data_IF_009516104422
#
_entry.id   IF_009516104422
#
_cell.length_a   1.000
_cell.length_b   1.000
_cell.length_c   1.000
_cell.angle_alpha   90.00
_cell.angle_beta   90.00
_cell.angle_gamma   90.00
#
_symmetry.space_group_name_H-M   'P 1'
#
loop_
_entity.id
_entity.type
_entity.pdbx_description
1 polymer ?
#
# COMPACT_ATOMS: atom_id res chain seq x y z
N UNK A 1 1.90 26.06 -13.09
CA UNK A 1 1.85 24.76 -12.28
C UNK A 1 0.23 24.43 -11.66
N UNK A 2 -0.33 23.56 -12.50
CA UNK A 2 -1.68 22.71 -11.44
C UNK A 2 -1.37 22.42 -9.87
N UNK A 3 -1.96 22.68 -9.15
CA UNK A 3 -2.11 22.09 -7.71
C UNK A 3 -2.19 20.75 -8.15
N UNK A 4 -1.75 19.89 -8.00
CA UNK A 4 -1.97 18.06 -7.58
C UNK A 4 -3.23 17.86 -6.36
N UNK A 5 -4.42 17.40 -6.75
CA UNK A 5 -5.10 17.21 -5.61
C UNK A 5 -4.55 16.12 -4.57
N UNK A 6 -4.83 16.41 -3.16
CA UNK A 6 -4.91 16.10 -2.20
C UNK A 6 -5.25 14.99 -1.35
N UNK A 7 -5.57 13.59 -1.36
CA UNK A 7 -5.97 12.94 -0.96
C UNK A 7 -5.79 12.57 0.53
N UNK A 8 -6.43 11.97 1.25
CA UNK A 8 -6.00 11.68 3.05
C UNK A 8 -6.33 10.25 3.08
N UNK A 9 -5.53 9.54 3.26
CA UNK A 9 -5.81 7.41 3.33
C UNK A 9 -6.13 7.56 4.91
N UNK A 10 -7.19 6.16 4.83
CA UNK A 10 -7.83 6.02 5.98
C UNK A 10 -6.86 4.40 6.33
N UNK A 11 -7.13 3.45 5.20
CA UNK A 11 -6.91 2.39 5.03
C UNK A 11 -6.33 1.64 3.67
N UNK A 12 -5.99 0.80 4.16
CA UNK A 12 -5.28 -0.18 2.62
C UNK A 12 -5.67 -1.51 2.43
N UNK A 13 -5.73 -2.13 1.38
CA UNK A 13 -6.41 -2.97 1.09
C UNK A 13 -5.32 -3.38 -0.34
N UNK A 14 -4.79 -4.68 0.02
CA UNK A 14 -3.67 -4.64 -1.25
C UNK A 14 -3.72 -6.44 -1.81
N UNK A 15 -3.83 -6.21 -3.22
CA UNK A 15 -4.25 -6.85 -3.89
C UNK A 15 -3.47 -7.79 -5.15
N UNK A 16 -2.93 -8.83 -5.44
CA UNK A 16 -2.01 -9.18 -6.63
C UNK A 16 -3.28 -9.41 -7.84
N UNK A 17 -2.44 -8.86 -9.07
CA UNK A 17 -3.19 -9.05 -10.03
C UNK A 17 -1.68 -9.60 -11.10
N UNK A 18 -2.72 -10.73 -11.16
CA UNK A 18 -1.48 -11.99 -11.66
C UNK A 18 -1.66 -11.79 -13.40
N UNK A 19 -2.25 -10.96 -14.01
CA UNK A 19 -2.30 -10.47 -15.62
C UNK A 19 -1.25 -9.56 -16.08
N UNK A 20 -1.11 -8.38 -15.00
CA UNK A 20 -0.27 -7.40 -15.22
C UNK A 20 0.93 -7.15 -14.18
N UNK A 21 1.05 -8.30 -13.85
CA UNK A 21 1.88 -8.91 -12.94
C UNK A 21 2.79 -7.40 -11.54
N UNK A 22 1.32 -6.98 -11.07
CA UNK A 22 1.44 -6.01 -10.35
C UNK A 22 0.38 -5.90 -8.98
N UNK A 23 1.04 -5.32 -7.94
CA UNK A 23 0.26 -5.25 -6.90
C UNK A 23 -0.66 -4.14 -7.10
N UNK A 24 -1.94 -4.31 -6.91
CA UNK A 24 -2.97 -2.96 -6.56
C UNK A 24 -3.02 -2.62 -5.11
N UNK A 25 -2.98 -1.64 -4.73
CA UNK A 25 -3.03 -1.24 -3.35
C UNK A 25 -4.26 -0.30 -3.48
N UNK A 26 -5.44 -0.49 -2.93
CA UNK A 26 -6.66 0.12 -3.08
C UNK A 26 -6.57 0.95 -1.42
N UNK A 27 -6.63 2.62 -1.67
CA UNK A 27 -7.01 3.15 -0.82
C UNK A 27 -8.18 3.97 -0.25
N UNK A 28 -8.57 3.42 0.86
CA UNK A 28 -10.14 4.06 1.18
C UNK A 28 -9.67 5.42 1.70
N UNK A 29 -10.26 6.25 1.29
CA UNK A 29 -10.75 7.80 1.55
C UNK A 29 -11.44 8.08 2.39
N UNK A 30 -12.98 7.43 2.35
CA UNK A 30 -14.09 7.35 2.95
C UNK A 30 -15.26 6.87 2.41
N UNK A 31 -15.83 5.89 2.90
CA UNK A 31 -16.47 4.92 2.55
C UNK A 31 -17.88 5.70 1.61
N UNK A 32 -18.29 4.99 -0.05
CA UNK A 32 -17.35 4.10 -0.47
C UNK A 32 -16.11 4.43 -1.21
N UNK A 33 -15.57 5.74 -1.58
CA UNK A 33 -14.59 6.05 -1.73
C UNK A 33 -13.53 5.94 -1.70
N UNK A 34 -12.70 5.38 -2.71
CA UNK A 34 -11.61 5.04 -2.55
C UNK A 34 -10.55 4.97 -3.93
N UNK A 35 -9.26 5.01 -3.53
CA UNK A 35 -8.18 5.66 -4.63
C UNK A 35 -7.50 4.12 -4.83
N UNK A 36 -7.16 3.34 -6.77
CA UNK A 36 -6.55 2.33 -6.65
C UNK A 36 -5.05 2.34 -7.06
N UNK A 37 -4.13 2.23 -6.84
CA UNK A 37 -2.71 2.61 -7.14
C UNK A 37 -1.98 1.23 -7.63
N UNK A 38 -1.38 1.21 -8.64
CA UNK A 38 -0.52 0.16 -9.45
C UNK A 38 1.18 0.47 -8.79
N UNK A 39 1.28 -0.69 -8.45
CA UNK A 39 2.79 -0.86 -7.25
C UNK A 39 3.67 -2.03 -8.75
N UNK A 40 4.51 -1.91 -8.66
CA UNK A 40 5.22 -2.67 -9.45
C UNK A 40 6.32 -3.33 -8.81
N UNK A 41 7.08 -4.51 -9.09
CA UNK A 41 7.68 -4.89 -8.21
C UNK A 41 9.27 -4.43 -8.35
N UNK A 42 9.67 -4.07 -9.53
CA UNK A 42 10.51 -2.66 -9.28
C UNK A 42 10.80 -1.54 -8.55
N UNK A 43 9.56 -1.01 -8.45
CA UNK A 43 8.99 0.37 -7.40
C UNK A 43 8.96 -0.35 -5.96
N UNK A 44 8.45 -1.58 -5.51
CA UNK A 44 8.80 -1.97 -4.63
C UNK A 44 10.01 -2.25 -3.88
N UNK A 45 10.71 -3.12 -4.56
CA UNK A 45 12.38 -2.78 -4.16
C UNK A 45 12.90 -1.83 -3.95
N UNK A 46 12.80 -0.21 -4.61
CA UNK A 46 13.06 0.43 -4.30
C UNK A 46 12.83 1.41 -2.85
N UNK A 47 11.01 1.23 -2.52
CA UNK A 47 10.75 1.40 -1.69
C UNK A 47 11.17 0.60 -0.44
N UNK A 48 11.29 -0.62 -0.19
CA UNK A 48 11.72 -1.16 0.59
C UNK A 48 13.71 -0.82 1.06
N UNK A 49 14.43 -0.31 0.41
CA UNK A 49 15.93 -0.38 0.27
C UNK A 49 15.49 1.49 0.66
N UNK A 50 14.48 2.37 0.65
CA UNK A 50 14.49 3.98 0.93
C UNK A 50 14.33 3.02 2.78
N UNK A 51 12.97 2.27 2.78
CA UNK A 51 12.49 1.47 4.20
C UNK A 51 13.65 1.14 4.88
N UNK A 52 14.39 0.51 4.54
CA UNK A 52 15.65 -0.10 5.44
C UNK A 52 16.47 0.92 6.37
N UNK A 53 15.98 2.13 5.85
CA UNK A 53 17.03 3.21 6.50
C UNK A 53 16.25 3.64 8.29
N UNK A 54 15.09 3.20 7.86
CA UNK A 54 14.16 3.13 9.51
C UNK A 54 14.43 2.35 10.56
N UNK A 55 14.94 2.71 11.51
CA UNK A 55 14.34 1.94 12.65
C UNK A 55 13.24 1.07 13.07
N UNK A 56 12.96 0.79 12.27
CA UNK A 56 11.03 -0.24 12.08
C UNK A 56 11.38 -1.11 13.81
N UNK A 57 10.29 -1.23 14.80
CA UNK A 57 9.98 -2.07 15.77
C UNK A 57 10.17 -3.20 14.91
N UNK A 58 10.83 -4.34 16.19
CA UNK A 58 9.88 -5.99 15.54
C UNK A 58 8.98 -5.78 16.13
N UNK A 59 7.96 -6.44 15.67
CA UNK A 59 6.84 -6.82 15.78
C UNK A 59 6.50 -8.14 15.75
N UNK A 60 6.04 -9.22 16.75
CA UNK A 60 6.22 -10.63 17.06
C UNK A 60 4.62 -10.95 15.99
N UNK A 61 5.67 -11.62 15.02
CA UNK A 61 4.10 -11.81 13.79
C UNK A 61 3.01 -12.70 14.47
N UNK A 62 1.72 -11.90 14.80
CA UNK A 62 0.76 -12.56 14.95
C UNK A 62 0.72 -13.68 14.20
N UNK A 63 0.55 -14.71 14.75
CA UNK A 63 0.36 -16.05 13.89
C UNK A 63 -0.92 -15.63 13.23
N UNK A 64 -1.45 -16.46 12.26
CA UNK A 64 -2.19 -15.58 10.64
C UNK A 64 -3.53 -16.45 11.31
N UNK A 65 -4.26 -14.87 12.13
CA UNK A 65 -5.56 -14.96 11.82
C UNK A 65 -6.37 -16.02 10.59
N UNK A 66 -6.51 -17.27 10.84
CA UNK A 66 -7.31 -18.11 9.44
C UNK A 66 -8.33 -17.51 9.64
N UNK A 67 -8.44 -16.55 8.85
CA UNK A 67 -9.87 -16.02 8.00
C UNK A 67 -8.98 -15.86 6.66
N UNK A 68 -7.83 -16.57 6.03
CA UNK A 68 -8.40 -16.87 4.47
C UNK A 68 -9.60 -17.52 3.96
N UNK A 69 -10.57 -16.52 4.30
CA UNK A 69 -11.46 -16.60 3.32
C UNK A 69 -11.33 -17.38 2.24
N UNK A 70 -11.41 -18.46 2.00
CA UNK A 70 -11.66 -19.20 0.44
C UNK A 70 -13.10 -18.24 0.29
N UNK A 71 -13.15 -17.01 -0.55
CA UNK A 71 -13.62 -15.96 -0.76
C UNK A 71 -13.41 -15.85 -2.15
N UNK A 72 -14.42 -16.92 -2.83
CA UNK A 72 -14.89 -17.08 -4.20
C UNK A 72 -16.37 -16.67 -3.91
N UNK A 73 -16.04 -15.02 -3.25
CA UNK A 73 -16.58 -13.75 -3.51
C UNK A 73 -16.41 -13.31 -4.04
N UNK A 74 -17.30 -12.97 -5.58
CA UNK A 74 -17.04 -11.90 -6.42
C UNK A 74 -16.89 -10.50 -5.50
N UNK A 75 -16.08 -9.82 -5.00
CA UNK A 75 -16.29 -8.52 -4.23
C UNK A 75 -17.05 -7.62 -5.26
N UNK A 76 -18.16 -7.54 -5.46
CA UNK A 76 -18.97 -6.69 -5.81
C UNK A 76 -18.38 -5.03 -5.48
N UNK A 77 -17.40 -4.38 -6.33
CA UNK A 77 -16.54 -3.05 -5.88
C UNK A 77 -17.47 -2.43 -6.63
N UNK A 78 -18.46 -1.44 -6.42
CA UNK A 78 -19.33 -0.49 -7.04
C UNK A 78 -17.90 -0.41 -8.28
N UNK A 79 -18.04 0.14 -9.78
CA UNK A 79 -17.57 0.68 -10.55
C UNK A 79 -15.92 0.83 -10.76
N UNK A 80 -15.24 0.66 -11.52
CA UNK A 80 -14.23 0.59 -12.18
C UNK A 80 -13.05 1.82 -12.14
N UNK A 81 -13.05 1.93 -11.25
CA UNK A 81 -11.49 2.54 -10.59
C UNK A 81 -10.52 1.79 -11.20
N UNK A 82 -9.97 2.94 -12.55
CA UNK A 82 -8.89 2.83 -13.46
C UNK A 82 -7.60 3.02 -12.35
N UNK A 83 -6.50 1.83 -11.98
CA UNK A 83 -6.09 2.35 -10.81
C UNK A 83 -4.42 2.75 -11.32
N UNK A 84 -4.14 3.39 -10.86
CA UNK A 84 -3.00 4.55 -11.29
C UNK A 84 -1.61 4.18 -11.38
N UNK A 85 -0.86 4.47 -11.81
CA UNK A 85 0.87 3.92 -11.61
C UNK A 85 1.68 4.68 -10.51
N UNK A 86 1.97 4.16 -9.39
CA UNK A 86 2.87 4.84 -8.23
C UNK A 86 3.83 5.36 -9.20
N UNK A 87 4.24 6.56 -9.27
CA UNK A 87 5.31 7.08 -9.67
C UNK A 87 6.57 8.08 -8.61
N UNK A 88 6.18 7.82 -7.21
CA UNK A 88 6.89 8.27 -5.91
C UNK A 88 5.96 8.33 -4.83
N UNK A 89 7.00 7.57 -4.15
CA UNK A 89 6.41 7.88 -2.64
C UNK A 89 8.02 8.64 -1.61
N UNK A 90 7.16 9.37 -0.99
CA UNK A 90 8.09 9.85 0.08
C UNK A 90 8.03 9.65 1.35
N UNK A 91 8.55 9.63 2.61
CA UNK A 91 8.56 8.99 3.81
C UNK A 91 9.56 10.14 4.35
N UNK A 92 8.85 10.88 5.67
CA UNK A 92 9.13 12.17 6.44
C UNK A 92 8.26 11.20 8.03
N UNK A 93 10.14 11.17 8.89
CA UNK A 93 9.42 11.22 10.20
C UNK A 93 8.64 12.44 10.84
N UNK A 94 8.23 12.12 11.71
CA UNK A 94 7.37 13.24 12.38
C UNK A 94 7.45 12.83 13.31
N UNK A 95 6.55 13.97 14.71
CA UNK A 95 6.26 13.62 16.45
C UNK A 95 5.59 12.82 16.71
N UNK A 96 5.04 12.50 15.41
CA UNK A 96 3.87 11.53 15.85
C UNK A 96 3.79 9.92 14.74
N UNK A 97 4.74 10.29 13.86
CA UNK A 97 5.37 9.10 13.71
C UNK A 97 5.74 9.29 12.10
N UNK A 98 5.24 8.79 10.91
CA UNK A 98 5.43 8.72 9.51
C UNK A 98 4.81 9.43 8.28
N UNK A 99 4.63 10.33 7.95
CA UNK A 99 4.20 11.12 6.74
C UNK A 99 4.69 10.43 5.60
N UNK A 100 3.28 9.43 5.08
CA UNK A 100 3.73 8.95 3.60
C UNK A 100 3.12 9.57 2.65
N UNK A 101 3.67 10.12 1.77
CA UNK A 101 3.29 10.89 0.26
C UNK A 101 3.48 10.27 -0.33
N UNK A 102 2.15 9.75 -1.46
CA UNK A 102 2.41 8.77 -2.53
C UNK A 102 1.79 9.69 -3.75
N UNK A 103 2.46 9.63 -4.95
CA UNK A 103 2.26 10.69 -6.04
C UNK A 103 2.13 9.22 -7.49
N UNK A 104 1.22 9.84 -8.00
CA UNK A 104 1.08 9.12 -9.34
C UNK A 104 1.17 10.07 -10.27
N UNK A 105 1.45 11.61 -10.20
CA UNK A 105 1.93 12.40 -11.04
C UNK A 105 0.82 13.52 -11.28
N UNK A 106 -0.36 12.90 -10.93
CA UNK A 106 -1.97 13.93 -10.81
C UNK A 106 -2.39 14.06 -9.30
N UNK A 107 -2.33 13.26 -8.56
CA UNK A 107 -3.07 13.29 -7.26
C UNK A 107 -1.65 13.19 -6.17
N UNK A 108 -1.57 13.83 -4.99
CA UNK A 108 -0.89 12.98 -3.55
C UNK A 108 -1.76 12.66 -3.04
N UNK A 109 -0.96 11.37 -2.79
CA UNK A 109 -2.23 10.62 -1.26
C UNK A 109 -1.22 10.46 -0.25
N UNK A 110 -1.91 11.37 0.86
CA UNK A 110 -0.99 11.32 2.12
C UNK A 110 -1.54 10.95 3.28
N UNK A 111 -0.76 10.16 3.89
CA UNK A 111 -1.17 9.64 5.45
C UNK A 111 -0.22 9.53 6.63
N UNK A 112 -0.62 9.43 7.88
CA UNK A 112 0.17 9.78 9.10
C UNK A 112 -0.02 8.34 9.88
N UNK A 113 1.13 7.39 9.70
CA UNK A 113 1.27 5.99 10.31
C UNK A 113 2.16 6.43 11.44
N UNK A 114 1.90 5.47 12.42
CA UNK A 114 2.86 5.05 13.64
C UNK A 114 3.51 4.04 13.24
N UNK A 115 4.93 4.04 13.70
CA UNK A 115 5.39 3.03 13.32
C UNK A 115 5.02 1.33 13.49
N UNK A 116 4.13 1.19 14.18
CA UNK A 116 3.53 0.09 14.19
C UNK A 116 2.34 -0.04 12.91
N UNK A 117 2.26 0.68 12.30
CA UNK A 117 0.79 0.91 11.12
C UNK A 117 1.87 0.93 9.83
N UNK A 118 2.75 1.77 10.23
CA UNK A 118 3.84 1.43 8.67
C UNK A 118 4.01 0.19 8.41
N UNK A 119 4.89 -0.49 9.56
CA UNK A 119 4.80 -2.07 9.68
C UNK A 119 4.41 -3.05 8.98
N UNK A 120 2.89 -2.46 9.51
CA UNK A 120 1.67 -3.64 9.15
C UNK A 120 1.38 -2.83 7.86
N UNK A 121 1.56 -2.16 7.06
CA UNK A 121 0.92 -1.68 5.77
C UNK A 121 2.15 -2.23 4.92
N UNK A 122 3.40 -2.24 5.04
CA UNK A 122 5.13 -3.10 4.95
C UNK A 122 4.48 -4.73 4.52
N UNK A 123 3.81 -5.12 5.44
CA UNK A 123 4.38 -6.41 5.81
C UNK A 123 2.55 -6.91 4.80
N UNK A 124 1.84 -6.42 5.02
CA UNK A 124 0.50 -6.34 3.96
C UNK A 124 0.79 -6.56 2.25
N UNK A 125 1.77 -5.69 2.03
CA UNK A 125 2.24 -5.54 0.70
C UNK A 125 2.97 -6.60 0.37
N UNK A 126 4.13 -7.10 1.51
CA UNK A 126 4.78 -7.75 1.47
C UNK A 126 4.42 -9.28 1.02
N UNK A 127 3.57 -9.41 2.20
CA UNK A 127 2.48 -10.97 1.97
C UNK A 127 1.80 -11.27 0.43
N UNK A 128 1.27 -10.02 0.19
CA UNK A 128 0.31 -10.00 -1.08
C UNK A 128 1.70 -10.42 -2.39
N UNK A 129 2.41 -9.99 -2.27
CA UNK A 129 3.52 -10.22 -3.67
C UNK A 129 4.63 -11.63 -2.99
N UNK A 130 4.74 -12.44 -2.12
CA UNK A 130 5.54 -12.91 -1.78
C UNK A 130 5.75 -14.14 -2.50
N UNK A 131 4.65 -15.37 -2.49
CA UNK A 131 5.17 -16.09 -3.48
C UNK A 131 4.75 -15.68 -4.70
N UNK A 132 4.32 -14.51 -5.51
CA UNK A 132 4.15 -14.41 -6.83
C UNK A 132 5.34 -13.89 -7.07
N UNK A 133 6.16 -12.59 -6.18
CA UNK A 133 7.42 -12.44 -6.18
C UNK A 133 8.62 -12.63 -6.19
N UNK A 134 8.29 -14.20 -5.53
CA UNK A 134 9.48 -14.92 -5.00
C UNK A 134 10.15 -14.09 -3.58
N UNK A 135 9.83 -13.01 -3.08
CA UNK A 135 10.05 -12.78 -2.25
C UNK A 135 10.42 -13.19 -0.70
N UNK A 136 11.45 -13.58 -0.62
CA UNK A 136 11.49 -14.38 1.36
C UNK A 136 12.20 -13.42 1.69
N UNK A 137 11.25 -12.71 2.65
CA UNK A 137 12.26 -12.49 3.98
C UNK A 137 12.27 -13.58 5.09
#
# INVERSE_FOLDING_TARGET
>A
MKSKEQLIAKQFTSVYDEREDRLRLIVNLNYPTRYDLWITRAFLIKLLDELSKFSLPEIEEEPPSTNQSDAKEPAIYPSINTPHLVESVNITTTKDGFTITIEDGSTQIVTTLSAQELKKLISLILRTVRFAWGLYF
#
